data_IF_871285525903
#
_entry.id   IF_871285525903
#
_cell.length_a   1.000
_cell.length_b   1.000
_cell.length_c   1.000
_cell.angle_alpha   90.00
_cell.angle_beta   90.00
_cell.angle_gamma   90.00
#
_symmetry.space_group_name_H-M   'P 1'
#
loop_
_entity.id
_entity.type
_entity.pdbx_description
1 polymer ?
#
# COMPACT_ATOMS: atom_id res chain seq x y z
N UNK A 1 52.34 -7.58 28.68
CA UNK A 1 52.86 -9.33 28.57
C UNK A 1 53.49 -9.70 27.71
N UNK A 2 54.76 -9.97 27.55
CA UNK A 2 55.52 -10.31 26.37
C UNK A 2 54.80 -11.65 25.38
N UNK A 3 54.86 -11.22 24.33
CA UNK A 3 54.26 -12.15 22.98
C UNK A 3 54.41 -13.48 22.86
N UNK A 4 55.71 -13.83 23.89
CA UNK A 4 55.68 -15.15 23.95
C UNK A 4 54.90 -16.01 24.97
N UNK A 5 54.21 -15.26 25.71
CA UNK A 5 53.29 -15.61 27.22
C UNK A 5 51.83 -15.37 26.58
N UNK A 6 51.61 -14.39 25.66
CA UNK A 6 50.37 -14.79 25.19
C UNK A 6 50.00 -15.91 24.10
N UNK A 7 51.34 -15.78 23.32
CA UNK A 7 51.30 -17.19 22.57
C UNK A 7 50.80 -18.63 23.14
N UNK A 8 51.75 -18.60 24.38
CA UNK A 8 51.52 -19.68 25.20
C UNK A 8 50.14 -20.20 26.45
N UNK A 9 49.23 -19.29 26.26
CA UNK A 9 48.00 -18.95 26.95
C UNK A 9 47.12 -19.03 25.74
N UNK A 10 47.18 -18.93 24.42
CA UNK A 10 46.27 -19.45 23.19
C UNK A 10 46.61 -20.68 22.95
N UNK A 11 47.92 -21.65 22.94
CA UNK A 11 48.07 -22.56 22.93
C UNK A 11 47.32 -23.69 23.67
N UNK A 12 47.74 -23.50 25.18
CA UNK A 12 46.81 -23.73 26.34
C UNK A 12 45.51 -23.81 26.13
N UNK A 13 44.98 -22.62 25.59
CA UNK A 13 43.84 -22.87 25.53
C UNK A 13 42.82 -23.68 24.50
N UNK A 14 43.93 -23.85 23.21
CA UNK A 14 43.12 -24.62 22.27
C UNK A 14 43.12 -25.73 22.85
N UNK A 15 44.00 -26.30 22.98
CA UNK A 15 44.04 -27.77 23.95
C UNK A 15 43.27 -28.09 24.76
N UNK A 16 42.74 -26.94 25.46
CA UNK A 16 41.66 -27.22 26.45
C UNK A 16 40.07 -27.26 25.68
N UNK A 17 40.10 -26.49 24.82
CA UNK A 17 39.03 -26.39 24.16
C UNK A 17 38.66 -27.65 23.24
N UNK A 18 39.74 -28.37 22.47
CA UNK A 18 39.64 -29.76 21.63
C UNK A 18 39.62 -31.04 22.81
N UNK A 19 40.05 -30.90 23.80
CA UNK A 19 39.79 -32.19 24.81
C UNK A 19 38.74 -31.98 25.30
N UNK A 20 37.63 -30.60 25.57
CA UNK A 20 36.20 -30.72 25.82
C UNK A 20 35.13 -31.20 24.56
N UNK A 21 35.60 -30.78 23.80
CA UNK A 21 34.74 -31.01 22.13
C UNK A 21 34.93 -32.50 22.05
N UNK A 22 36.07 -33.04 22.35
CA UNK A 22 36.32 -34.69 21.88
C UNK A 22 35.49 -35.67 22.88
N UNK A 23 35.08 -35.19 24.31
CA UNK A 23 34.64 -35.41 25.52
C UNK A 23 32.53 -35.25 25.14
N UNK A 24 32.66 -34.06 24.40
CA UNK A 24 31.31 -34.19 23.97
C UNK A 24 30.86 -34.81 23.00
N UNK A 25 31.76 -35.29 22.06
CA UNK A 25 31.26 -35.78 21.03
C UNK A 25 31.17 -37.35 21.41
N UNK A 26 32.22 -38.04 22.48
CA UNK A 26 32.28 -39.48 22.87
C UNK A 26 30.78 -39.84 23.79
N UNK A 27 29.90 -38.63 24.32
CA UNK A 27 29.14 -38.65 25.30
C UNK A 27 27.37 -38.79 24.04
N UNK A 28 27.79 -38.09 23.53
CA UNK A 28 26.81 -38.34 22.11
C UNK A 28 26.90 -39.65 21.33
N UNK A 29 27.90 -39.99 21.44
CA UNK A 29 28.08 -41.34 20.91
C UNK A 29 27.51 -42.67 21.87
N UNK A 30 27.81 -42.42 22.84
CA UNK A 30 27.52 -43.25 23.92
C UNK A 30 25.83 -43.11 24.27
N UNK A 31 25.61 -42.20 23.90
CA UNK A 31 24.26 -41.90 24.04
C UNK A 31 23.17 -42.29 22.76
N UNK A 32 23.37 -42.21 21.73
CA UNK A 32 23.32 -43.15 20.27
C UNK A 32 23.30 -44.46 20.49
N UNK A 33 24.35 -44.93 20.89
CA UNK A 33 24.42 -47.15 20.57
C UNK A 33 23.48 -46.92 22.11
N UNK A 34 22.43 -46.72 22.71
CA UNK A 34 21.55 -47.07 23.75
C UNK A 34 20.58 -46.99 23.83
N UNK A 35 19.84 -46.37 22.55
CA UNK A 35 18.56 -46.91 22.57
C UNK A 35 17.91 -46.68 20.72
N UNK A 36 18.09 -48.18 20.66
CA UNK A 36 16.81 -48.54 19.39
C UNK A 36 15.45 -48.64 19.55
N UNK A 37 14.83 -47.77 20.07
CA UNK A 37 13.38 -47.80 20.66
C UNK A 37 12.80 -46.50 20.91
N UNK A 38 12.02 -45.87 19.82
CA UNK A 38 11.36 -44.30 19.69
C UNK A 38 11.83 -43.37 18.78
N UNK A 39 10.91 -43.32 17.50
CA UNK A 39 11.25 -42.72 16.34
C UNK A 39 11.08 -41.69 16.07
N UNK A 40 10.78 -40.64 17.42
CA UNK A 40 9.96 -39.46 17.37
C UNK A 40 10.87 -38.26 18.06
N UNK A 41 12.31 -39.03 18.68
CA UNK A 41 13.32 -38.06 19.22
C UNK A 41 14.55 -38.42 18.21
N UNK A 42 14.63 -39.13 17.00
CA UNK A 42 15.75 -38.97 16.52
C UNK A 42 15.52 -37.67 15.60
N UNK A 43 14.83 -36.59 15.26
CA UNK A 43 14.73 -35.50 14.46
C UNK A 43 15.12 -34.61 15.12
N UNK A 44 15.13 -34.55 16.52
CA UNK A 44 15.36 -33.27 17.56
C UNK A 44 16.91 -33.75 17.59
N UNK A 45 17.62 -34.67 17.65
CA UNK A 45 19.24 -34.79 17.83
C UNK A 45 19.91 -34.69 16.86
N UNK A 46 19.40 -35.05 15.27
CA UNK A 46 19.97 -34.66 14.39
C UNK A 46 20.47 -33.20 13.98
N UNK A 47 19.30 -32.24 14.62
CA UNK A 47 18.88 -30.80 14.31
C UNK A 47 20.21 -30.09 15.12
N UNK A 48 20.18 -30.55 16.28
CA UNK A 48 21.45 -30.46 17.47
C UNK A 48 23.08 -30.64 16.86
N UNK A 49 23.16 -32.23 16.12
CA UNK A 49 24.40 -32.16 15.66
C UNK A 49 24.74 -31.05 14.45
N UNK A 50 23.97 -30.82 13.89
CA UNK A 50 23.55 -29.95 12.19
C UNK A 50 23.94 -28.65 13.35
N UNK A 51 23.49 -28.25 14.10
CA UNK A 51 23.71 -26.71 15.03
C UNK A 51 24.98 -26.64 15.33
N UNK A 52 25.77 -27.76 16.34
CA UNK A 52 26.44 -27.44 16.59
C UNK A 52 28.07 -27.88 15.57
N UNK A 53 27.94 -28.45 14.13
CA UNK A 53 28.80 -28.68 13.38
C UNK A 53 28.91 -27.02 12.79
N UNK A 54 27.53 -26.20 12.75
CA UNK A 54 27.45 -24.71 12.52
C UNK A 54 28.20 -23.74 13.12
N UNK A 55 27.99 -24.17 14.29
CA UNK A 55 28.75 -23.07 15.63
C UNK A 55 30.48 -23.47 15.60
N UNK A 56 30.68 -24.73 15.80
CA UNK A 56 31.86 -25.02 15.59
C UNK A 56 33.01 -24.22 13.96
N UNK A 57 32.44 -24.42 12.88
CA UNK A 57 32.68 -23.35 11.93
C UNK A 57 32.79 -22.18 11.98
N UNK A 58 31.88 -21.11 12.59
CA UNK A 58 31.77 -20.28 12.78
C UNK A 58 32.84 -19.73 13.84
N UNK A 59 33.05 -20.64 14.72
CA UNK A 59 33.99 -20.50 15.99
C UNK A 59 35.93 -20.21 14.81
N UNK A 60 35.73 -21.57 14.49
CA UNK A 60 37.11 -21.62 13.37
C UNK A 60 37.42 -20.20 13.32
N UNK A 61 36.45 -19.64 12.27
CA UNK A 61 36.53 -18.51 11.22
C UNK A 61 36.65 -17.45 12.22
N UNK A 62 36.24 -17.11 13.50
CA UNK A 62 36.25 -16.03 14.26
C UNK A 62 37.77 -16.11 14.61
N UNK A 63 38.55 -17.20 15.20
CA UNK A 63 39.64 -17.69 15.80
C UNK A 63 40.30 -16.70 14.57
N UNK A 64 40.22 -17.66 13.01
CA UNK A 64 41.59 -16.93 11.90
C UNK A 64 41.46 -15.28 12.13
N UNK A 65 40.01 -14.69 11.90
CA UNK A 65 39.83 -13.12 11.99
C UNK A 65 40.73 -13.11 13.10
N UNK A 66 40.62 -12.95 14.18
CA UNK A 66 41.08 -12.74 15.27
C UNK A 66 42.78 -13.42 15.42
N UNK A 67 43.24 -13.72 14.47
CA UNK A 67 44.48 -13.85 14.56
C UNK A 67 45.47 -13.04 13.56
N UNK A 68 44.15 -12.80 12.50
CA UNK A 68 44.91 -11.47 11.41
C UNK A 68 44.58 -10.64 11.85
N UNK A 69 44.26 -10.06 12.98
CA UNK A 69 43.43 -8.56 13.71
C UNK A 69 44.67 -8.50 15.21
N UNK A 70 44.87 -9.75 15.50
CA UNK A 70 45.93 -9.43 16.13
C UNK A 70 47.66 -9.29 15.24
N UNK A 71 47.78 -9.85 14.27
CA UNK A 71 48.97 -9.18 13.50
C UNK A 71 48.51 -8.22 13.27
N UNK A 72 48.01 -7.54 12.56
CA UNK A 72 47.63 -5.98 12.31
C UNK A 72 47.83 -5.51 13.46
N UNK A 73 47.51 -5.29 14.72
CA UNK A 73 47.43 -4.54 15.98
C UNK A 73 48.45 -4.70 17.16
N UNK A 74 49.27 -5.88 16.21
CA UNK A 74 50.58 -6.29 17.25
C UNK A 74 51.88 -4.93 16.76
N UNK A 75 51.91 -4.85 16.20
CA UNK A 75 52.63 -3.81 15.85
C UNK A 75 52.03 -2.71 14.83
N UNK A 76 51.63 -1.50 15.60
CA UNK A 76 50.17 -0.06 15.36
C UNK A 76 51.45 0.48 14.30
N UNK A 77 53.05 1.09 14.56
CA UNK A 77 53.93 1.34 13.73
C UNK A 77 54.40 1.00 12.73
N UNK A 78 54.42 -0.40 12.25
CA UNK A 78 54.30 -0.81 10.76
C UNK A 78 53.54 -0.20 10.39
N UNK A 79 52.09 -0.80 10.85
CA UNK A 79 50.53 -0.51 9.80
C UNK A 79 50.38 0.80 9.62
N UNK A 80 50.70 1.84 10.58
CA UNK A 80 50.26 3.47 10.62
C UNK A 80 51.83 3.82 9.19
N UNK A 81 52.93 3.36 9.55
CA UNK A 81 54.21 3.82 8.14
C UNK A 81 53.23 3.28 6.89
N UNK A 82 53.11 2.42 7.09
CA UNK A 82 52.69 2.02 5.57
C UNK A 82 51.43 2.80 5.15
N UNK A 83 50.82 3.43 5.84
CA UNK A 83 49.35 3.57 5.38
C UNK A 83 49.81 5.24 5.17
N UNK A 84 50.75 6.09 6.46
CA UNK A 84 50.46 7.47 6.14
C UNK A 84 51.51 8.43 5.62
N UNK A 85 52.44 7.21 5.54
CA UNK A 85 53.97 8.29 4.90
C UNK A 85 53.86 8.80 3.41
N UNK A 86 53.03 8.07 2.62
CA UNK A 86 52.68 7.85 0.78
C UNK A 86 52.47 9.44 0.50
N UNK A 87 52.82 10.50 0.95
CA UNK A 87 52.20 11.86 0.57
C UNK A 87 53.79 12.77 1.25
N UNK A 88 54.44 12.33 1.52
CA UNK A 88 56.17 13.51 2.27
C UNK A 88 56.84 12.58 2.55
N UNK A 89 57.85 11.95 2.06
CA UNK A 89 58.76 12.24 1.40
C UNK A 89 59.95 11.25 0.64
N UNK A 90 60.65 11.43 0.05
CA UNK A 90 62.28 11.14 -0.33
C UNK A 90 62.16 10.08 -1.02
N UNK A 91 62.81 9.99 -2.62
CA UNK A 91 62.71 8.95 -3.46
C UNK A 91 63.34 7.72 -2.83
N UNK A 92 62.90 6.89 -2.36
CA UNK A 92 63.34 5.52 -2.36
C UNK A 92 63.91 4.67 -3.35
N UNK A 93 64.84 3.51 -3.03
CA UNK A 93 65.65 3.45 -4.05
C UNK A 93 65.02 2.14 -4.68
N UNK A 94 63.80 1.78 -4.36
CA UNK A 94 63.12 0.69 -5.02
C UNK A 94 62.76 1.04 -6.34
N UNK A 95 63.30 0.06 -7.21
CA UNK A 95 62.82 0.43 -9.15
C UNK A 95 61.31 0.29 -8.77
N UNK A 96 60.38 1.04 -9.70
CA UNK A 96 59.61 1.28 -10.29
C UNK A 96 58.87 -0.08 -10.49
N UNK A 97 59.48 -1.24 -10.72
CA UNK A 97 58.91 -2.48 -11.19
C UNK A 97 58.69 -3.19 -9.99
N UNK A 98 59.08 -3.03 -8.47
CA UNK A 98 58.66 -3.54 -7.48
C UNK A 98 57.58 -2.97 -6.64
N UNK A 99 57.79 -1.85 -6.95
CA UNK A 99 56.23 -0.75 -6.50
C UNK A 99 55.51 -1.89 -7.05
N UNK A 100 55.47 -1.96 -8.83
CA UNK A 100 54.31 -1.74 -9.87
C UNK A 100 54.04 -3.57 -9.20
N UNK A 101 54.50 -4.51 -8.85
CA UNK A 101 54.89 -5.29 -8.42
C UNK A 101 53.62 -5.62 -7.28
N UNK A 102 54.30 -5.28 -6.22
CA UNK A 102 53.32 -5.11 -4.81
C UNK A 102 51.90 -4.38 -5.29
N UNK A 103 51.95 -3.56 -5.82
CA UNK A 103 50.29 -3.01 -6.34
C UNK A 103 49.61 -3.77 -7.26
N UNK A 104 50.29 -4.81 -8.10
CA UNK A 104 49.56 -5.60 -8.67
C UNK A 104 48.92 -6.60 -7.49
N UNK A 105 49.90 -6.79 -6.84
CA UNK A 105 49.58 -8.51 -5.24
C UNK A 105 48.11 -7.44 -4.55
N UNK A 106 48.81 -6.26 -4.08
CA UNK A 106 47.70 -5.81 -3.38
C UNK A 106 46.09 -5.48 -3.96
N UNK A 107 46.31 -5.21 -5.54
CA UNK A 107 45.02 -5.09 -5.96
C UNK A 107 44.24 -6.86 -6.21
N UNK A 108 45.14 -7.48 -6.23
CA UNK A 108 44.48 -9.02 -6.29
C UNK A 108 44.36 -9.67 -4.92
N UNK A 109 44.41 -8.62 -3.76
CA UNK A 109 44.35 -9.57 -2.75
C UNK A 109 43.21 -7.88 -2.22
N UNK A 110 42.92 -7.24 -2.98
CA UNK A 110 41.37 -6.48 -2.94
C UNK A 110 40.18 -7.49 -3.31
N UNK A 111 40.80 -7.39 -4.54
CA UNK A 111 39.65 -8.08 -5.63
C UNK A 111 39.10 -9.62 -4.84
N UNK A 112 39.87 -10.47 -4.54
CA UNK A 112 39.79 -11.86 -4.00
C UNK A 112 39.19 -11.45 -2.36
N UNK A 113 39.08 -10.66 -1.09
CA UNK A 113 38.43 -9.92 -0.58
C UNK A 113 37.32 -10.00 -0.65
N UNK A 114 36.78 -9.04 -1.99
CA UNK A 114 35.54 -8.47 -2.13
C UNK A 114 34.78 -9.46 -2.74
N UNK A 115 35.48 -10.58 -3.28
CA UNK A 115 34.87 -11.93 -3.92
C UNK A 115 34.50 -13.01 -2.99
N UNK A 116 35.43 -13.09 -1.87
CA UNK A 116 35.38 -14.05 -0.91
C UNK A 116 33.61 -13.48 0.36
N UNK A 117 33.63 -11.96 0.32
CA UNK A 117 32.64 -11.44 0.80
C UNK A 117 31.34 -11.57 0.30
N UNK A 118 31.60 -11.32 -0.90
CA UNK A 118 30.12 -11.48 -1.86
C UNK A 118 29.57 -13.00 -1.52
N UNK A 119 30.78 -14.29 -2.04
CA UNK A 119 30.49 -15.62 -1.46
C UNK A 119 29.41 -15.58 -0.50
N UNK A 120 30.37 -15.51 0.61
CA UNK A 120 29.66 -15.70 2.42
C UNK A 120 28.40 -14.88 2.62
N UNK A 121 28.09 -13.69 1.86
CA UNK A 121 26.96 -13.18 2.06
C UNK A 121 25.92 -14.31 0.84
N UNK A 122 26.29 -14.32 0.27
CA UNK A 122 25.14 -15.63 -0.94
C UNK A 122 25.24 -16.81 -0.24
N UNK A 123 26.18 -17.41 0.55
CA UNK A 123 25.98 -19.01 1.21
C UNK A 123 25.23 -18.16 2.29
N UNK A 124 25.41 -17.16 3.09
CA UNK A 124 24.56 -17.28 4.60
C UNK A 124 23.24 -17.14 3.52
N UNK A 125 23.08 -16.04 2.62
CA UNK A 125 21.62 -16.34 2.44
C UNK A 125 20.84 -17.18 2.13
N UNK A 126 21.44 -18.13 1.68
CA UNK A 126 21.15 -19.54 0.90
C UNK A 126 20.79 -20.55 2.40
N UNK A 127 21.56 -20.42 3.51
CA UNK A 127 21.27 -21.00 4.23
C UNK A 127 20.10 -20.63 5.41
N UNK A 128 19.99 -19.11 5.45
CA UNK A 128 19.07 -18.59 5.92
C UNK A 128 17.80 -18.95 5.32
N UNK A 129 17.40 -18.91 4.04
CA UNK A 129 16.46 -19.36 3.39
C UNK A 129 15.93 -21.06 3.51
N UNK A 130 17.13 -21.81 3.75
CA UNK A 130 17.06 -23.27 4.21
C UNK A 130 16.55 -23.59 5.14
N UNK A 131 17.00 -22.56 6.30
CA UNK A 131 16.44 -23.30 8.06
C UNK A 131 15.51 -21.95 8.16
N UNK A 132 15.27 -21.13 7.68
CA UNK A 132 14.17 -20.66 7.95
C UNK A 132 13.06 -20.62 6.21
N UNK A 133 12.80 -21.26 5.97
CA UNK A 133 11.82 -22.01 5.39
C UNK A 133 11.02 -20.25 4.88
N UNK A 134 9.93 -20.29 3.74
CA UNK A 134 9.02 -18.97 3.50
C UNK A 134 8.00 -18.94 5.02
N UNK A 135 8.30 -17.86 5.46
CA UNK A 135 7.40 -17.34 6.70
C UNK A 135 5.71 -17.23 5.89
N UNK A 136 5.68 -17.33 4.62
CA UNK A 136 4.61 -17.47 3.72
C UNK A 136 4.11 -18.75 3.80
N UNK A 137 2.88 -19.26 4.12
CA UNK A 137 1.96 -20.59 3.95
C UNK A 137 2.71 -20.96 2.58
N UNK A 138 3.02 -22.16 2.42
CA UNK A 138 3.25 -22.87 1.11
C UNK A 138 1.58 -23.87 1.30
N UNK A 139 0.95 -23.49 0.18
CA UNK A 139 -0.15 -24.32 0.75
C UNK A 139 0.12 -25.73 0.27
N UNK A 140 0.03 -26.37 1.36
CA UNK A 140 -0.31 -28.04 1.48
C UNK A 140 -1.40 -28.38 -0.01
N UNK A 141 -0.76 -29.68 -0.58
CA UNK A 141 -1.70 -30.29 -1.24
C UNK A 141 -3.01 -30.32 -0.28
N UNK A 142 -3.99 -30.17 -0.22
CA UNK A 142 -5.20 -30.53 0.23
C UNK A 142 -6.09 -31.71 -0.36
N UNK A 143 -6.00 -32.81 0.09
CA UNK A 143 -7.23 -33.67 -0.25
C UNK A 143 -8.36 -33.12 0.35
N UNK A 144 -9.52 -32.79 -0.63
CA UNK A 144 -10.71 -32.49 -0.23
C UNK A 144 -11.79 -34.06 -0.60
N UNK A 145 -12.90 -34.20 -0.26
CA UNK A 145 -14.20 -35.14 -0.24
C UNK A 145 -15.00 -34.14 -0.93
N UNK A 146 -15.65 -34.38 -1.93
CA UNK A 146 -17.06 -34.23 -2.66
C UNK A 146 -17.77 -34.88 -2.09
N UNK A 147 -19.12 -34.44 -2.00
CA UNK A 147 -20.32 -34.95 -1.42
C UNK A 147 -21.22 -34.45 -2.40
N UNK A 148 -22.05 -35.37 -3.25
CA UNK A 148 -22.82 -34.46 -3.97
C UNK A 148 -24.65 -35.23 -3.46
N UNK A 149 -24.78 -35.88 -2.99
CA UNK A 149 -26.41 -36.23 -2.42
C UNK A 149 -26.20 -36.46 -1.04
N UNK A 150 -26.92 -35.47 -0.37
CA UNK A 150 -27.75 -35.77 1.36
C UNK A 150 -28.94 -37.16 0.88
N UNK A 151 -28.67 -37.91 1.20
CA UNK A 151 -29.40 -39.25 0.87
C UNK A 151 -29.46 -39.42 2.87
N UNK A 152 -30.35 -38.68 3.75
CA UNK A 152 -31.12 -38.84 4.93
C UNK A 152 -30.94 -40.26 5.39
N UNK A 153 -29.87 -40.79 6.48
CA UNK A 153 -29.67 -42.01 7.13
C UNK A 153 -29.83 -41.20 8.53
N UNK A 154 -30.30 -41.29 9.78
CA UNK A 154 -30.63 -40.60 10.35
C UNK A 154 -29.60 -42.25 11.18
N UNK A 155 -28.51 -41.32 11.76
CA UNK A 155 -27.89 -42.01 12.47
C UNK A 155 -27.74 -41.66 14.06
N UNK A 156 -28.62 -42.17 15.46
CA UNK A 156 -28.55 -41.51 16.43
C UNK A 156 -27.58 -41.33 17.17
N UNK A 157 -26.19 -41.77 16.84
CA UNK A 157 -24.44 -41.78 17.76
C UNK A 157 -23.77 -41.19 16.93
N UNK A 158 -23.42 -40.13 18.12
CA UNK A 158 -22.54 -39.18 17.77
C UNK A 158 -21.52 -39.36 18.51
N UNK A 159 -20.01 -40.34 17.68
CA UNK A 159 -18.84 -40.68 18.75
C UNK A 159 -17.94 -39.58 18.93
N UNK A 160 -17.97 -38.66 19.64
CA UNK A 160 -17.56 -37.76 20.18
C UNK A 160 -16.48 -38.50 21.42
N UNK A 161 -14.89 -38.27 20.90
CA UNK A 161 -14.33 -38.92 21.71
C UNK A 161 -13.90 -38.35 22.97
N UNK A 162 -14.74 -36.96 23.59
CA UNK A 162 -14.15 -36.09 24.39
C UNK A 162 -15.46 -36.01 25.52
N UNK A 163 -16.48 -36.79 25.20
CA UNK A 163 -17.60 -36.67 26.16
C UNK A 163 -18.33 -35.67 26.65
N UNK A 164 -18.26 -34.98 25.75
CA UNK A 164 -19.33 -33.40 26.02
C UNK A 164 -20.17 -33.16 25.36
N UNK A 165 -20.65 -34.19 24.25
CA UNK A 165 -21.57 -33.72 23.65
C UNK A 165 -22.88 -34.58 23.96
N UNK A 166 -23.49 -34.90 25.24
CA UNK A 166 -24.55 -35.44 25.93
C UNK A 166 -25.77 -34.68 25.60
N UNK A 167 -26.35 -34.75 24.39
CA UNK A 167 -27.73 -33.59 24.12
C UNK A 167 -27.66 -33.27 22.66
N UNK A 168 -26.98 -33.72 21.80
CA UNK A 168 -27.40 -33.23 20.27
C UNK A 168 -28.12 -34.55 19.70
N UNK A 169 -29.42 -34.01 19.62
CA UNK A 169 -30.49 -34.98 19.11
C UNK A 169 -30.75 -34.79 17.74
N UNK A 170 -30.02 -33.53 16.92
CA UNK A 170 -30.11 -33.44 15.52
C UNK A 170 -29.02 -33.05 14.81
N UNK A 171 -28.46 -34.01 14.64
CA UNK A 171 -27.09 -34.11 13.77
C UNK A 171 -26.97 -35.18 12.62
N UNK A 172 -26.77 -34.46 11.20
CA UNK A 172 -26.71 -35.67 10.38
C UNK A 172 -25.12 -35.82 10.07
N UNK A 173 -24.99 -37.45 10.97
CA UNK A 173 -23.96 -37.84 10.77
C UNK A 173 -23.93 -38.82 9.25
N UNK A 174 -22.69 -38.74 8.24
CA UNK A 174 -22.40 -39.26 6.91
C UNK A 174 -21.77 -40.81 7.38
N UNK A 175 -21.50 -41.85 6.75
CA UNK A 175 -20.75 -43.16 7.08
C UNK A 175 -20.67 -43.34 5.09
N UNK A 176 -19.34 -43.29 4.74
CA UNK A 176 -19.06 -43.07 3.50
C UNK A 176 -18.88 -42.01 2.62
N UNK A 177 -17.70 -41.22 2.49
CA UNK A 177 -17.58 -40.29 1.42
C UNK A 177 -16.35 -40.67 0.73
N UNK A 178 -16.49 -40.42 -0.61
CA UNK A 178 -15.46 -40.69 -1.76
C UNK A 178 -15.35 -39.55 -2.10
N UNK A 179 -13.83 -38.82 -2.60
CA UNK A 179 -13.19 -38.04 -2.95
C UNK A 179 -13.67 -37.40 -4.62
N UNK A 180 -13.77 -35.86 -4.41
CA UNK A 180 -13.89 -35.36 -6.40
C UNK A 180 -12.92 -34.16 -5.99
N UNK A 181 -12.54 -33.98 -7.23
CA UNK A 181 -11.20 -33.09 -7.56
C UNK A 181 -11.34 -31.71 -7.26
N UNK A 182 -12.00 -31.19 -7.53
CA UNK A 182 -12.06 -29.51 -6.82
C UNK A 182 -13.67 -28.24 -6.09
N UNK A 183 -13.34 -28.39 -5.62
CA UNK A 183 -14.06 -27.08 -4.49
C UNK A 183 -13.64 -25.97 -3.95
N UNK A 184 -13.42 -24.61 -4.24
CA UNK A 184 -12.85 -23.92 -3.15
C UNK A 184 -14.21 -22.90 -2.24
N UNK A 185 -13.59 -22.91 -1.03
CA UNK A 185 -14.28 -22.39 0.35
C UNK A 185 -13.14 -21.55 0.30
N UNK A 186 -14.01 -20.36 0.44
CA UNK A 186 -13.48 -19.11 0.95
C UNK A 186 -13.73 -18.92 2.66
N UNK A 187 -13.08 -19.05 3.47
CA UNK A 187 -13.25 -18.71 4.44
C UNK A 187 -13.32 -17.34 5.37
N UNK A 188 -14.47 -16.83 5.40
CA UNK A 188 -14.94 -15.61 6.36
C UNK A 188 -13.73 -15.29 7.22
N UNK A 189 -12.75 -13.89 6.87
CA UNK A 189 -11.96 -13.91 7.91
C UNK A 189 -12.04 -12.86 9.45
N UNK A 190 -13.65 -12.83 9.69
CA UNK A 190 -14.47 -12.49 10.58
C UNK A 190 -14.36 -13.04 12.06
N UNK A 191 -14.27 -12.66 12.81
CA UNK A 191 -14.17 -12.87 14.38
C UNK A 191 -15.56 -13.26 14.51
N UNK A 192 -15.90 -14.85 14.57
CA UNK A 192 -17.13 -15.27 15.20
C UNK A 192 -17.29 -15.61 16.22
N UNK A 193 -18.38 -14.77 17.33
CA UNK A 193 -18.52 -14.93 18.56
C UNK A 193 -19.51 -16.56 18.33
N UNK A 194 -19.22 -17.43 19.71
CA UNK A 194 -19.80 -18.99 19.29
C UNK A 194 -21.04 -18.63 19.68
N UNK A 195 -22.23 -18.76 19.51
CA UNK A 195 -23.57 -18.62 20.65
C UNK A 195 -24.01 -19.67 21.28
N UNK A 196 -24.66 -19.78 22.08
CA UNK A 196 -24.41 -20.80 23.36
C UNK A 196 -25.60 -21.74 22.66
N UNK A 197 -25.02 -23.37 23.29
CA UNK A 197 -25.93 -24.14 23.21
C UNK A 197 -27.77 -24.16 23.37
N UNK A 198 -27.85 -23.04 23.65
CA UNK A 198 -29.32 -22.70 24.27
C UNK A 198 -29.68 -21.97 22.79
N UNK A 199 -28.92 -21.12 21.98
CA UNK A 199 -29.29 -19.93 21.13
C UNK A 199 -29.42 -21.32 19.49
N UNK A 200 -28.27 -22.11 19.43
CA UNK A 200 -28.56 -22.68 18.99
C UNK A 200 -29.76 -24.16 18.47
N UNK A 201 -31.08 -24.17 19.63
CA UNK A 201 -31.43 -25.06 19.74
C UNK A 201 -32.55 -24.80 19.26
N UNK A 202 -32.65 -23.41 20.57
CA UNK A 202 -34.20 -22.35 20.27
C UNK A 202 -34.20 -21.88 18.52
N UNK A 203 -33.91 -22.14 17.43
CA UNK A 203 -33.49 -21.25 16.30
C UNK A 203 -33.59 -19.88 16.36
N UNK A 204 -33.45 -19.24 17.33
CA UNK A 204 -33.32 -17.90 17.92
C UNK A 204 -31.88 -16.72 17.37
N UNK A 205 -31.19 -18.02 16.85
CA UNK A 205 -29.67 -16.76 16.38
C UNK A 205 -29.94 -16.02 15.18
N UNK A 206 -29.89 -14.36 14.96
CA UNK A 206 -30.30 -13.88 14.17
C UNK A 206 -29.40 -13.74 13.19
N UNK A 207 -27.96 -14.34 13.16
CA UNK A 207 -26.87 -14.05 12.79
C UNK A 207 -26.49 -15.62 11.47
N UNK A 208 -26.43 -15.48 10.40
CA UNK A 208 -26.25 -16.28 9.27
C UNK A 208 -27.53 -16.75 8.33
N UNK A 209 -27.99 -16.03 7.45
CA UNK A 209 -28.76 -16.74 6.56
C UNK A 209 -27.50 -17.13 5.43
N UNK A 210 -27.54 -18.34 5.08
CA UNK A 210 -26.73 -18.74 3.81
C UNK A 210 -26.76 -18.77 2.28
N UNK A 211 -26.42 -18.27 1.68
CA UNK A 211 -26.82 -17.89 -0.33
C UNK A 211 -26.09 -19.25 -0.62
N UNK A 212 -26.71 -20.23 -1.27
CA UNK A 212 -26.62 -20.97 -1.86
C UNK A 212 -26.45 -21.02 -3.59
N UNK A 213 -25.99 -20.90 -4.17
CA UNK A 213 -25.51 -20.89 -5.58
C UNK A 213 -24.79 -22.04 -5.92
N UNK A 214 -25.10 -22.83 -7.28
CA UNK A 214 -24.94 -24.38 -7.75
C UNK A 214 -24.11 -24.05 -7.73
N UNK A 215 -23.00 -23.41 -7.36
CA UNK A 215 -21.34 -23.68 -7.08
C UNK A 215 -20.53 -23.17 -5.60
N UNK A 216 -21.42 -22.61 -5.05
CA UNK A 216 -20.93 -22.17 -3.60
C UNK A 216 -21.68 -21.34 -2.71
N UNK A 217 -21.64 -21.64 -1.52
CA UNK A 217 -22.05 -21.38 -0.35
C UNK A 217 -21.29 -20.32 0.38
N UNK A 218 -22.30 -18.98 0.30
CA UNK A 218 -21.92 -17.79 1.00
C UNK A 218 -22.58 -17.42 2.21
N UNK A 219 -21.87 -17.29 3.28
CA UNK A 219 -22.71 -16.36 4.72
C UNK A 219 -22.79 -15.21 4.29
N UNK A 220 -24.15 -14.66 4.26
CA UNK A 220 -24.62 -13.26 4.04
C UNK A 220 -24.57 -12.73 5.61
N UNK A 221 -23.94 -11.37 5.09
CA UNK A 221 -23.80 -10.45 6.64
C UNK A 221 -25.10 -9.95 7.26
N UNK A 222 -25.37 -9.64 8.18
CA UNK A 222 -26.51 -8.99 9.04
C UNK A 222 -26.90 -7.82 8.42
N UNK A 223 -28.15 -7.64 9.08
CA UNK A 223 -27.99 -6.20 8.47
C UNK A 223 -26.99 -4.93 9.81
N UNK A 224 -26.80 -3.49 9.40
CA UNK A 224 -25.89 -3.33 9.95
C UNK A 224 -24.19 -3.21 9.37
N UNK A 225 -24.17 -4.77 8.74
CA UNK A 225 -22.52 -4.85 8.73
C UNK A 225 -22.15 -4.36 7.17
N UNK A 226 -20.82 -3.89 7.49
CA UNK A 226 -19.75 -3.46 6.43
C UNK A 226 -19.92 -4.08 5.09
N UNK A 227 -20.27 -4.02 4.10
CA UNK A 227 -20.81 -4.00 2.63
C UNK A 227 -19.94 -3.75 1.63
N UNK A 228 -19.85 -4.99 0.58
CA UNK A 228 -18.99 -4.03 -0.41
C UNK A 228 -19.66 -4.52 -1.72
N UNK A 229 -21.23 -5.12 -1.59
CA UNK A 229 -21.93 -6.03 -2.97
C UNK A 229 -23.15 -6.31 -2.21
N UNK A 230 -24.34 -6.03 -3.12
CA UNK A 230 -25.30 -6.16 -2.36
C UNK A 230 -25.90 -8.01 -2.04
N UNK A 231 -25.09 -8.74 -2.95
CA UNK A 231 -25.44 -10.02 -2.43
C UNK A 231 -24.18 -10.44 -0.86
N UNK A 232 -23.43 -9.97 -0.19
CA UNK A 232 -22.93 -9.86 0.42
C UNK A 232 -23.79 -9.69 1.85
N UNK A 233 -25.22 -9.10 1.53
CA UNK A 233 -26.28 -8.49 2.91
C UNK A 233 -26.89 -9.98 2.59
N UNK A 234 -27.68 -10.29 4.13
CA UNK A 234 -28.82 -10.79 4.21
C UNK A 234 -30.33 -10.44 3.37
N UNK A 235 -30.34 -9.09 3.71
CA UNK A 235 -31.11 -8.14 2.91
C UNK A 235 -31.28 -8.13 1.40
N UNK A 236 -30.20 -8.35 0.72
CA UNK A 236 -30.04 -8.38 -0.53
C UNK A 236 -29.69 -7.30 -0.79
N UNK A 237 -29.28 -6.01 -0.48
CA UNK A 237 -28.98 -4.67 -0.75
C UNK A 237 -27.78 -4.37 -0.04
N UNK A 238 -27.08 -4.27 -0.52
CA UNK A 238 -25.80 -3.25 0.08
C UNK A 238 -25.83 -1.82 0.43
N UNK A 239 -26.45 -0.68 1.14
CA UNK A 239 -26.93 0.43 1.06
C UNK A 239 -25.07 1.13 1.61
N UNK A 240 -25.19 2.60 0.62
CA UNK A 240 -24.02 3.01 0.76
C UNK A 240 -22.66 2.56 0.14
N UNK A 241 -22.65 1.58 -0.21
CA UNK A 241 -21.37 0.40 -0.62
C UNK A 241 -20.74 0.43 0.93
N UNK A 242 -21.50 0.35 1.87
CA UNK A 242 -20.58 0.29 3.18
C UNK A 242 -21.72 -0.45 4.06
N UNK A 243 -23.08 -0.16 4.26
CA UNK A 243 -23.55 -1.19 5.18
C UNK A 243 -25.00 -1.89 4.59
N UNK A 244 -25.12 -3.44 5.26
CA UNK A 244 -26.34 -4.19 4.97
C UNK A 244 -27.45 -3.49 5.64
N UNK A 245 -28.14 -2.92 4.46
CA UNK A 245 -29.64 -2.10 4.73
C UNK A 245 -29.99 -1.67 6.02
N UNK A 246 -29.15 -0.05 6.35
CA UNK A 246 -30.37 0.65 6.79
C UNK A 246 -31.35 0.71 5.30
N UNK A 247 -32.18 0.47 5.44
CA UNK A 247 -33.28 0.60 3.93
C UNK A 247 -33.65 1.79 4.25
N UNK A 248 -33.70 2.58 5.31
CA UNK A 248 -34.25 4.19 5.14
C UNK A 248 -33.21 5.12 4.59
N UNK A 249 -31.23 5.10 4.31
CA UNK A 249 -30.83 5.59 3.40
C UNK A 249 -30.64 5.06 2.11
N UNK A 250 -31.00 6.34 1.10
CA UNK A 250 -31.16 6.39 0.14
C UNK A 250 -29.98 6.38 -0.53
N UNK A 251 -28.90 6.42 -1.60
CA UNK A 251 -27.75 6.27 -1.90
C UNK A 251 -27.72 7.80 -3.07
N UNK A 252 -26.83 8.31 -2.85
CA UNK A 252 -26.44 9.56 -3.36
C UNK A 252 -26.88 9.59 -4.83
N UNK A 253 -27.76 10.70 -5.13
CA UNK A 253 -28.24 10.61 -6.49
C UNK A 253 -29.90 10.52 -6.71
N UNK A 254 -30.07 10.07 -4.90
CA UNK A 254 -31.50 9.74 -4.77
C UNK A 254 -32.66 10.87 -4.34
N UNK A 255 -33.74 10.87 -4.50
CA UNK A 255 -34.04 12.38 -3.73
C UNK A 255 -34.72 12.21 -1.93
N UNK A 256 -34.50 12.63 -1.78
CA UNK A 256 -34.36 13.31 -0.02
C UNK A 256 -35.09 14.33 0.37
N UNK A 257 -35.86 14.15 1.58
CA UNK A 257 -36.29 14.95 2.69
C UNK A 257 -35.43 15.57 3.42
N UNK A 258 -34.52 15.01 3.86
CA UNK A 258 -33.73 15.10 5.10
C UNK A 258 -32.22 14.18 5.08
N UNK A 259 -31.69 15.30 5.74
CA UNK A 259 -30.30 14.53 5.53
C UNK A 259 -29.78 12.87 5.99
N UNK A 260 -30.53 12.63 7.27
CA UNK A 260 -31.32 11.51 7.59
C UNK A 260 -30.87 10.48 6.63
N UNK A 261 -31.71 10.67 5.52
CA UNK A 261 -32.52 10.06 4.14
C UNK A 261 -30.89 9.61 3.43
N UNK A 262 -29.56 9.68 3.75
CA UNK A 262 -29.15 9.94 2.77
C UNK A 262 -27.72 9.11 3.16
N UNK A 263 -27.32 8.43 2.67
CA UNK A 263 -25.84 7.40 2.84
C UNK A 263 -24.52 8.43 3.14
N UNK A 264 -24.49 10.29 2.39
CA UNK A 264 -23.87 10.44 2.52
C UNK A 264 -24.10 11.87 4.05
N UNK A 265 -25.04 11.39 4.80
CA UNK A 265 -25.68 12.61 5.47
C UNK A 265 -25.85 13.57 4.83
N UNK A 266 -26.08 13.99 3.82
CA UNK A 266 -26.12 15.06 3.10
C UNK A 266 -27.73 15.24 2.10
N UNK A 267 -28.03 15.82 2.51
CA UNK A 267 -29.44 16.00 1.69
C UNK A 267 -29.68 17.72 1.38
N UNK A 268 -29.45 17.64 -0.03
CA UNK A 268 -29.35 18.88 -0.81
C UNK A 268 -30.06 19.39 -1.82
N UNK A 269 -31.13 20.44 -1.72
CA UNK A 269 -32.33 20.44 -3.17
C UNK A 269 -33.25 19.70 -3.29
N UNK A 270 -33.27 18.79 -1.90
CA UNK A 270 -34.07 17.38 -2.34
C UNK A 270 -33.40 16.38 -3.25
N UNK A 271 -31.91 15.92 -3.00
CA UNK A 271 -31.37 14.71 -3.69
C UNK A 271 -30.08 14.76 -2.75
N UNK A 272 -30.16 13.30 -2.43
CA UNK A 272 -28.93 12.98 -1.31
C UNK A 272 -27.63 12.69 -2.35
N UNK A 273 -26.77 13.57 -1.28
CA UNK A 273 -24.71 13.39 -1.99
C UNK A 273 -24.30 14.40 -1.64
N UNK A 274 -23.24 14.50 -1.61
CA UNK A 274 -22.47 15.13 -1.99
C UNK A 274 -22.34 16.08 -2.86
N UNK A 275 -22.59 17.39 -3.04
CA UNK A 275 -22.45 18.10 -4.86
C UNK A 275 -20.65 18.54 -4.67
N UNK A 276 -20.40 18.07 -6.07
CA UNK A 276 -19.54 17.91 -6.77
C UNK A 276 -19.47 19.85 -7.04
N UNK A 277 -19.19 21.05 -6.48
CA UNK A 277 -19.00 22.35 -6.42
C UNK A 277 -17.94 22.98 -7.70
N UNK A 278 -18.25 23.67 -8.43
CA UNK A 278 -16.81 24.33 -9.08
C UNK A 278 -17.54 25.83 -8.90
N UNK A 279 -16.61 26.98 -8.45
CA UNK A 279 -17.14 27.73 -8.06
C UNK A 279 -15.88 29.07 -8.46
N UNK A 280 -15.62 30.00 -8.70
CA UNK A 280 -14.95 31.36 -8.89
C UNK A 280 -14.44 31.98 -8.01
N UNK A 281 -13.27 32.32 -7.43
CA UNK A 281 -12.40 32.88 -6.22
C UNK A 281 -13.61 34.42 -6.39
N UNK A 282 -13.58 34.90 -5.21
CA UNK A 282 -14.07 36.64 -5.13
C UNK A 282 -13.13 37.66 -5.87
N UNK A 283 -11.92 36.83 -5.98
CA UNK A 283 -11.25 37.85 -6.13
C UNK A 283 -9.84 37.45 -7.15
N UNK A 284 -9.41 38.34 -7.82
CA UNK A 284 -8.34 38.00 -9.10
C UNK A 284 -6.81 38.03 -8.79
N UNK A 285 -5.88 37.14 -9.21
CA UNK A 285 -5.17 37.02 -8.85
C UNK A 285 -3.81 36.60 -9.66
N UNK A 286 -2.68 37.39 -9.35
CA UNK A 286 -1.32 37.04 -10.59
C UNK A 286 -1.30 35.45 -10.50
N UNK A 287 -0.22 34.99 -11.38
CA UNK A 287 0.42 34.04 -11.29
C UNK A 287 1.25 33.27 -10.07
N UNK A 288 1.08 34.45 -9.16
CA UNK A 288 2.06 34.03 -8.12
C UNK A 288 0.78 33.62 -6.83
N UNK A 289 0.20 32.42 -7.31
CA UNK A 289 -0.27 32.26 -6.08
C UNK A 289 0.27 31.09 -5.01
N UNK A 290 1.76 31.08 -4.33
CA UNK A 290 2.11 30.55 -3.29
C UNK A 290 2.25 28.89 -3.48
N UNK A 291 1.85 28.37 -5.05
CA UNK A 291 1.78 26.56 -5.09
C UNK A 291 0.59 26.85 -4.94
N UNK A 292 0.03 25.15 -4.77
CA UNK A 292 -0.88 24.64 -4.36
C UNK A 292 -1.44 25.24 -3.25
N UNK A 293 -0.47 25.14 -2.34
CA UNK A 293 -1.56 25.52 -1.07
C UNK A 293 -2.03 26.69 -1.13
N UNK A 294 -0.98 27.88 -1.56
CA UNK A 294 -1.44 29.15 -1.26
C UNK A 294 -2.76 29.13 -2.53
N UNK A 295 -2.88 28.46 -3.51
CA UNK A 295 -4.09 28.79 -4.51
C UNK A 295 -5.27 28.22 -3.44
N UNK A 296 -4.97 27.20 -2.93
CA UNK A 296 -6.30 26.49 -2.17
C UNK A 296 -6.57 27.80 -1.05
N UNK A 297 -5.63 27.94 -0.33
CA UNK A 297 -5.81 28.73 0.52
C UNK A 297 -6.91 30.04 0.08
N UNK A 298 -6.10 30.65 -1.17
CA UNK A 298 -7.48 31.98 -1.90
C UNK A 298 -8.67 31.09 -2.29
N UNK A 299 -8.93 30.22 -3.12
CA UNK A 299 -10.34 29.21 -3.21
C UNK A 299 -11.41 29.21 -1.52
N UNK A 300 -10.30 29.01 -0.22
CA UNK A 300 -11.05 28.92 0.84
C UNK A 300 -11.21 31.04 1.74
N UNK A 301 -10.95 31.30 0.55
CA UNK A 301 -11.14 32.77 1.10
C UNK A 301 -12.30 33.29 0.60
N UNK A 302 -13.14 32.85 -0.16
CA UNK A 302 -14.30 32.95 -0.56
C UNK A 302 -15.08 32.31 -1.62
N UNK A 303 -16.13 32.37 -1.89
CA UNK A 303 -16.92 32.69 -3.21
C UNK A 303 -17.34 31.14 -3.34
N UNK A 304 -17.46 30.06 -2.22
CA UNK A 304 -18.01 28.90 -2.09
C UNK A 304 -19.50 29.06 -1.28
N UNK A 305 -20.40 28.03 -1.73
CA UNK A 305 -21.69 27.97 -0.95
C UNK A 305 -21.23 27.89 0.17
N UNK A 306 -22.52 28.39 1.04
CA UNK A 306 -22.49 28.11 2.13
C UNK A 306 -22.92 26.90 2.99
N UNK A 307 -22.00 26.45 3.71
CA UNK A 307 -22.24 24.98 3.95
C UNK A 307 -21.42 23.86 3.71
N UNK A 308 -20.15 24.36 2.22
CA UNK A 308 -19.23 23.93 1.90
C UNK A 308 -18.38 23.81 3.79
N UNK A 309 -17.20 22.78 3.89
CA UNK A 309 -16.75 22.45 4.53
C UNK A 309 -15.28 22.75 3.95
N UNK A 310 -14.12 23.72 4.51
CA UNK A 310 -12.92 24.52 4.12
C UNK A 310 -11.73 23.64 3.67
N UNK A 311 -12.06 22.08 4.70
CA UNK A 311 -11.15 20.89 4.26
C UNK A 311 -11.03 20.77 3.03
N UNK A 312 -12.45 20.21 2.25
CA UNK A 312 -12.67 19.75 1.55
C UNK A 312 -12.36 20.97 -0.17
N UNK A 313 -12.08 21.67 0.07
CA UNK A 313 -12.12 22.99 -1.08
C UNK A 313 -10.25 22.94 -1.77
N UNK A 314 -10.44 22.89 -3.02
CA UNK A 314 -8.78 22.92 -3.49
C UNK A 314 -9.17 23.99 -4.75
N UNK A 315 -8.00 24.69 -5.35
CA UNK A 315 -7.70 25.04 -6.51
C UNK A 315 -8.18 24.06 -7.49
N UNK A 316 -8.31 24.14 -8.56
CA UNK A 316 -8.75 23.35 -9.76
C UNK A 316 -7.85 23.33 -11.05
N UNK A 317 -6.54 23.36 -10.81
CA UNK A 317 -5.63 23.78 -11.57
C UNK A 317 -4.33 22.90 -11.53
N UNK A 318 -3.60 22.57 -12.45
CA UNK A 318 -2.19 21.50 -12.43
C UNK A 318 -1.24 22.55 -11.88
N UNK A 319 -0.19 21.85 -10.97
CA UNK A 319 0.52 22.39 -10.50
C UNK A 319 2.35 21.97 -10.52
N UNK A 320 2.18 20.72 -11.34
CA UNK A 320 3.22 19.63 -11.79
C UNK A 320 2.66 18.82 -12.30
N UNK A 321 3.14 17.48 -12.60
CA UNK A 321 2.74 16.21 -13.37
C UNK A 321 2.45 15.23 -12.11
N UNK A 322 3.06 15.49 -11.09
CA UNK A 322 2.54 14.85 -9.77
C UNK A 322 1.14 15.49 -9.16
N UNK A 323 1.06 16.83 -9.85
CA UNK A 323 -0.66 17.29 -9.02
C UNK A 323 -1.24 18.21 -10.03
N UNK A 324 -1.65 16.74 -10.76
CA UNK A 324 -2.78 17.77 -12.13
C UNK A 324 -4.54 17.61 -11.94
N UNK A 325 -5.15 18.42 -12.10
CA UNK A 325 -6.37 18.52 -12.72
C UNK A 325 -7.01 17.04 -12.44
N UNK A 326 -6.91 16.18 -13.39
CA UNK A 326 -6.91 14.94 -13.42
C UNK A 326 -7.00 14.01 -12.45
N UNK A 327 -5.86 14.53 -11.56
CA UNK A 327 -5.60 13.93 -9.99
C UNK A 327 -6.29 13.81 -8.76
N UNK A 328 -6.57 15.30 -9.14
CA UNK A 328 -7.77 16.07 -7.88
C UNK A 328 -8.55 14.35 -7.07
N UNK A 329 -9.13 14.04 -7.79
CA UNK A 329 -9.89 13.09 -7.30
C UNK A 329 -9.10 12.11 -6.27
N UNK A 330 -8.28 11.29 -7.19
CA UNK A 330 -7.29 10.09 -6.12
C UNK A 330 -6.39 10.71 -5.15
N UNK A 331 -6.02 12.00 -5.30
CA UNK A 331 -4.85 12.67 -4.57
C UNK A 331 -5.83 13.78 -2.94
N UNK A 332 -6.93 14.04 -3.52
CA UNK A 332 -7.58 14.96 -2.44
C UNK A 332 -9.15 14.53 -1.78
N UNK A 333 -9.05 12.84 -2.77
CA UNK A 333 -10.71 12.34 -2.38
C UNK A 333 -11.62 12.71 -2.97
N UNK A 334 -11.88 13.38 -3.96
CA UNK A 334 -12.78 14.04 -4.22
C UNK A 334 -13.68 12.64 -5.39
N UNK A 335 -15.32 12.83 -4.87
CA UNK A 335 -15.96 11.45 -5.98
C UNK A 335 -15.80 11.93 -7.30
N UNK A 336 -15.18 10.49 -8.46
CA UNK A 336 -15.27 10.74 -9.74
C UNK A 336 -16.66 10.48 -10.31
N UNK A 337 -17.85 9.96 -9.43
CA UNK A 337 -19.24 9.69 -10.49
C UNK A 337 -19.86 10.45 -9.51
N UNK A 338 -20.05 11.28 -9.14
CA UNK A 338 -20.76 12.55 -9.13
C UNK A 338 -20.90 13.52 -10.44
N UNK A 339 -21.79 14.34 -10.21
CA UNK A 339 -22.68 15.34 -11.08
C UNK A 339 -22.09 16.29 -11.05
N UNK A 340 -20.94 16.93 -11.70
CA UNK A 340 -20.64 18.38 -11.20
C UNK A 340 -21.27 19.55 -11.07
N UNK A 341 -21.18 21.00 -10.71
CA UNK A 341 -22.33 21.78 -10.67
C UNK A 341 -21.22 22.94 -10.69
N UNK A 342 -21.47 23.87 -11.41
CA UNK A 342 -20.65 25.44 -11.15
C UNK A 342 -22.44 26.11 -10.17
N UNK A 343 -21.66 26.68 -9.40
CA UNK A 343 -22.57 27.59 -8.10
C UNK A 343 -22.14 28.90 -9.00
N UNK A 344 -23.28 29.75 -8.98
CA UNK A 344 -23.13 31.02 -9.52
C UNK A 344 -24.30 31.95 -8.86
N UNK A 345 -24.39 33.30 -8.53
CA UNK A 345 -25.34 33.66 -8.04
C UNK A 345 -26.42 33.10 -7.42
N UNK A 346 -26.16 32.31 -6.09
CA UNK A 346 -27.14 31.55 -5.56
C UNK A 346 -27.50 30.03 -6.35
N UNK A 347 -27.16 29.81 -7.56
CA UNK A 347 -27.51 28.51 -8.09
C UNK A 347 -26.89 27.90 -8.57
N UNK A 348 -27.32 26.76 -8.89
CA UNK A 348 -26.33 25.38 -9.25
C UNK A 348 -26.86 25.13 -10.89
N UNK A 349 -25.79 25.04 -11.26
CA UNK A 349 -25.91 24.56 -12.41
C UNK A 349 -25.38 23.03 -13.41
N UNK A 350 -25.77 22.27 -13.06
CA UNK A 350 -24.82 20.52 -13.24
C UNK A 350 -24.21 20.90 -15.00
N UNK A 351 -23.06 20.46 -14.84
CA UNK A 351 -21.77 20.76 -16.00
C UNK A 351 -21.64 19.47 -16.35
N UNK A 352 -21.80 18.02 -16.30
CA UNK A 352 -21.35 16.87 -16.17
C UNK A 352 -22.24 16.15 -15.79
N UNK A 353 -21.81 14.88 -16.17
CA UNK A 353 -22.63 13.57 -15.41
C UNK A 353 -21.59 13.47 -14.20
N UNK A 354 -20.17 13.29 -14.65
CA UNK A 354 -19.03 12.65 -13.59
C UNK A 354 -17.94 13.74 -13.76
N UNK A 355 -16.75 13.15 -12.98
CA UNK A 355 -15.35 13.86 -13.37
C UNK A 355 -14.86 13.60 -14.51
N UNK A 356 -15.03 13.05 -14.83
CA UNK A 356 -14.27 12.63 -16.62
C UNK A 356 -14.94 13.64 -17.67
N UNK A 357 -16.39 13.61 -17.18
CA UNK A 357 -17.20 14.42 -18.32
C UNK A 357 -16.50 15.93 -18.19
N UNK A 358 -15.98 16.61 -17.18
CA UNK A 358 -15.19 17.57 -16.99
C UNK A 358 -13.58 17.50 -17.59
N UNK A 359 -13.44 16.27 -18.22
CA UNK A 359 -12.00 16.36 -18.99
C UNK A 359 -11.91 15.78 -20.40
N UNK A 360 -12.97 15.73 -21.14
CA UNK A 360 -13.02 14.90 -22.01
C UNK A 360 -13.53 15.83 -23.31
N UNK A 361 -13.24 17.02 -22.77
CA UNK A 361 -12.99 18.38 -23.92
C UNK A 361 -15.02 18.89 -24.28
N UNK A 362 -15.92 18.25 -23.09
CA UNK A 362 -17.11 18.44 -24.18
C UNK A 362 -17.99 18.77 -22.47
N UNK A 363 -18.35 19.73 -22.02
CA UNK A 363 -19.61 19.85 -20.74
C UNK A 363 -21.00 19.36 -21.50
N UNK A 364 -21.60 18.84 -20.87
CA UNK A 364 -23.04 18.49 -21.07
C UNK A 364 -23.82 19.72 -19.94
N UNK A 365 -24.44 20.75 -20.37
CA UNK A 365 -25.17 21.86 -19.72
C UNK A 365 -26.56 21.09 -19.56
N UNK A 366 -27.37 21.21 -18.93
CA UNK A 366 -28.77 21.17 -18.87
C UNK A 366 -29.90 21.57 -19.73
N UNK A 367 -30.14 21.76 -21.02
CA UNK A 367 -30.66 22.23 -21.65
C UNK A 367 -31.82 23.46 -21.13
N UNK A 368 -31.15 25.00 -21.33
CA UNK A 368 -31.93 25.88 -20.99
C UNK A 368 -31.09 27.20 -20.72
N UNK A 369 -30.17 26.99 -20.39
CA UNK A 369 -29.11 28.20 -19.92
C UNK A 369 -28.97 28.81 -21.49
N UNK A 370 -29.73 29.86 -21.70
CA UNK A 370 -30.22 30.91 -22.30
C UNK A 370 -29.38 32.20 -21.62
N UNK A 371 -28.15 32.26 -21.66
CA UNK A 371 -26.99 33.61 -21.32
C UNK A 371 -26.45 34.34 -22.10
N UNK A 372 -27.59 35.42 -22.90
CA UNK A 372 -26.62 36.31 -23.99
C UNK A 372 -25.74 37.44 -23.02
N UNK A 373 -24.53 36.53 -22.34
CA UNK A 373 -23.14 37.58 -21.51
C UNK A 373 -22.08 37.12 -22.12
N UNK A 374 -21.33 37.59 -23.48
CA UNK A 374 -19.66 37.49 -23.43
C UNK A 374 -18.98 37.80 -22.47
N UNK A 375 -18.69 36.87 -21.45
CA UNK A 375 -17.14 37.30 -20.90
C UNK A 375 -15.73 37.23 -21.29
N UNK A 376 -15.11 38.22 -21.21
CA UNK A 376 -13.52 38.05 -21.02
C UNK A 376 -13.14 37.11 -20.33
N UNK A 377 -13.29 36.45 -19.43
CA UNK A 377 -12.53 36.64 -18.32
C UNK A 377 -12.06 35.03 -18.20
N UNK A 378 -10.76 34.76 -17.77
CA UNK A 378 -10.02 33.94 -17.87
C UNK A 378 -9.80 33.50 -16.36
N UNK A 379 -9.50 31.91 -16.31
CA UNK A 379 -9.01 31.24 -14.70
C UNK A 379 -7.56 30.71 -14.83
N UNK A 380 -7.18 30.76 -14.23
CA UNK A 380 -5.62 29.61 -13.84
C UNK A 380 -6.05 28.34 -14.05
N UNK A 381 -5.73 27.60 -15.25
CA UNK A 381 -5.79 26.10 -14.81
C UNK A 381 -4.72 25.59 -14.67
N UNK A 382 -3.49 26.63 -16.10
CA UNK A 382 -2.38 25.71 -16.23
C UNK A 382 -2.10 23.79 -16.52
N UNK A 383 -3.44 23.64 -17.06
CA UNK A 383 -3.46 22.38 -17.42
C UNK A 383 -4.11 22.33 -19.15
N UNK A 384 -3.80 20.73 -19.92
CA UNK A 384 -4.56 20.57 -20.87
C UNK A 384 -5.77 20.68 -20.49
N UNK A 385 -6.74 20.27 -22.13
CA UNK A 385 -7.72 19.87 -22.16
C UNK A 385 -8.40 18.59 -21.27
N UNK A 386 -7.25 18.15 -20.79
CA UNK A 386 -7.96 16.75 -20.07
C UNK A 386 -7.48 16.53 -18.85
N UNK A 387 -7.27 17.86 -18.68
CA UNK A 387 -6.75 17.77 -16.68
C UNK A 387 -5.53 17.85 -16.76
N UNK A 388 -4.71 17.55 -17.72
CA UNK A 388 -2.94 16.83 -17.50
C UNK A 388 -2.29 18.18 -17.07
N UNK A 389 -1.35 18.33 -16.31
CA UNK A 389 0.29 19.41 -16.52
C UNK A 389 0.27 19.72 -18.34
N UNK A 390 0.71 20.95 -18.07
CA UNK A 390 0.97 21.42 -19.69
C UNK A 390 2.22 22.10 -19.61
N UNK A 391 3.42 21.15 -20.07
CA UNK A 391 5.10 21.30 -19.54
C UNK A 391 5.54 21.74 -21.12
N UNK A 392 4.73 22.71 -22.12
CA UNK A 392 5.81 22.75 -23.39
C UNK A 392 6.36 24.37 -23.39
N UNK A 393 7.48 24.48 -23.37
CA UNK A 393 8.26 25.68 -24.06
C UNK A 393 8.63 26.68 -22.47
N UNK A 394 8.12 27.65 -22.52
CA UNK A 394 8.23 29.30 -21.70
C UNK A 394 6.69 28.81 -20.63
N UNK A 395 5.57 27.23 -21.13
CA UNK A 395 4.83 27.68 -20.32
C UNK A 395 4.76 26.02 -18.93
N UNK A 396 4.82 26.99 -17.77
CA UNK A 396 5.82 26.28 -16.28
C UNK A 396 4.73 26.68 -15.62
N UNK A 397 3.18 27.05 -15.90
CA UNK A 397 2.43 27.43 -14.62
C UNK A 397 2.83 28.31 -13.98
N UNK A 398 3.83 29.27 -14.10
CA UNK A 398 4.30 30.37 -13.44
C UNK A 398 5.10 29.67 -12.38
N UNK A 399 6.27 28.35 -12.83
CA UNK A 399 7.07 28.19 -11.88
C UNK A 399 6.24 27.29 -10.85
N UNK A 400 5.37 26.66 -11.50
CA UNK A 400 4.28 25.93 -10.38
C UNK A 400 3.45 27.13 -9.05
N UNK A 401 3.40 28.13 -10.08
CA UNK A 401 2.11 29.12 -9.00
C UNK A 401 3.58 30.10 -8.10
N UNK A 402 4.41 30.07 -8.36
CA UNK A 402 5.19 31.25 -7.39
C UNK A 402 5.74 32.25 -7.64
N UNK A 403 5.66 32.40 -9.25
CA UNK A 403 6.18 33.74 -9.88
C UNK A 403 5.23 34.56 -10.40
N UNK A 404 5.34 35.97 -10.90
CA UNK A 404 4.62 36.71 -11.48
C UNK A 404 5.17 37.59 -12.83
N UNK A 405 5.52 36.92 -13.04
CA UNK A 405 6.66 37.31 -14.41
C UNK A 405 5.62 37.84 -15.98
N UNK A 406 6.07 39.48 -16.22
CA UNK A 406 5.56 39.92 -17.35
C UNK A 406 5.76 39.95 -18.08
N UNK A 407 7.01 39.09 -18.86
CA UNK A 407 7.23 39.03 -19.97
C UNK A 407 7.59 37.60 -20.50
N UNK A 408 8.13 36.94 -19.68
CA UNK A 408 8.75 35.11 -20.47
C UNK A 408 8.24 33.91 -19.46
N UNK A 409 7.52 34.08 -18.94
CA UNK A 409 6.57 33.59 -18.07
C UNK A 409 4.86 33.38 -18.74
N UNK A 410 4.42 32.44 -18.80
CA UNK A 410 3.13 32.08 -19.44
C UNK A 410 2.42 31.18 -18.37
N UNK A 411 1.28 30.67 -18.56
CA UNK A 411 0.22 29.55 -18.53
C UNK A 411 -1.09 29.79 -19.09
N UNK A 412 -1.85 28.38 -19.17
CA UNK A 412 -2.52 28.21 -19.40
C UNK A 412 -3.54 28.69 -18.94
N UNK A 413 -4.92 29.09 -18.92
CA UNK A 413 -6.08 29.43 -18.22
C UNK A 413 -7.42 28.54 -19.20
N UNK A 414 -8.27 28.40 -18.42
CA UNK A 414 -9.28 28.18 -18.90
C UNK A 414 -10.00 29.38 -19.03
N UNK A 415 -11.38 28.89 -19.67
CA UNK A 415 -12.33 30.00 -20.02
C UNK A 415 -13.44 29.99 -19.20
N UNK A 416 -14.32 31.28 -18.95
CA UNK A 416 -15.14 31.20 -18.51
C UNK A 416 -16.29 30.53 -18.76
N UNK A 417 -17.21 29.76 -17.88
CA UNK A 417 -18.42 28.35 -17.80
C UNK A 417 -19.64 30.14 -18.05
N UNK A 418 -19.56 31.62 -18.10
CA UNK A 418 -20.61 32.53 -18.31
C UNK A 418 -20.89 32.25 -20.05
N UNK A 419 -19.45 32.52 -20.41
CA UNK A 419 -19.37 33.20 -21.75
C UNK A 419 -19.81 32.37 -22.81
N UNK A 420 -20.93 30.44 -22.66
CA UNK A 420 -21.46 30.00 -23.44
C UNK A 420 -22.87 30.47 -23.82
N UNK A 421 -23.10 31.86 -24.50
CA UNK A 421 -24.19 32.14 -25.08
C UNK A 421 -24.12 31.21 -26.82
N UNK A 422 -24.56 30.35 -26.94
CA UNK A 422 -25.48 30.09 -28.13
C UNK A 422 -24.31 29.37 -29.01
N UNK A 423 -23.48 28.31 -28.78
CA UNK A 423 -22.91 27.57 -29.53
C UNK A 423 -23.11 26.39 -29.43
N UNK A 424 -24.11 25.43 -29.86
CA UNK A 424 -24.31 24.35 -29.77
C UNK A 424 -23.33 22.85 -30.02
N UNK A 425 -22.05 23.11 -30.17
CA UNK A 425 -20.71 22.81 -30.00
C UNK A 425 -19.96 23.85 -28.73
N UNK A 426 -20.10 23.15 -27.50
CA UNK A 426 -19.24 23.80 -27.01
C UNK A 426 -17.40 23.02 -26.91
N UNK A 427 -16.58 23.64 -27.78
CA UNK A 427 -15.29 23.01 -28.37
C UNK A 427 -14.43 23.33 -26.78
N UNK A 428 -13.56 22.15 -26.83
CA UNK A 428 -12.60 21.45 -25.95
C UNK A 428 -11.78 22.72 -25.13
N UNK A 429 -12.12 23.97 -24.93
CA UNK A 429 -11.39 25.02 -24.56
C UNK A 429 -11.50 25.27 -23.38
N UNK A 430 -12.63 24.47 -22.48
CA UNK A 430 -13.03 24.92 -21.31
C UNK A 430 -12.39 24.69 -20.19
N UNK A 431 -11.26 23.74 -20.05
CA UNK A 431 -9.62 23.76 -19.20
C UNK A 431 -8.65 24.64 -19.92
N UNK A 432 -8.16 24.27 -21.13
CA UNK A 432 -7.02 25.13 -21.95
C UNK A 432 -7.37 25.65 -23.16
N UNK A 433 -8.34 26.74 -23.06
CA UNK A 433 -8.63 28.07 -23.82
C UNK A 433 -7.82 29.08 -24.37
N UNK A 434 -6.51 29.60 -23.76
CA UNK A 434 -5.75 30.77 -24.06
C UNK A 434 -4.55 30.54 -23.15
N UNK A 435 -3.42 31.49 -23.56
CA UNK A 435 -2.06 31.64 -22.88
C UNK A 435 -2.34 32.96 -22.31
N UNK A 436 -1.90 33.17 -20.99
CA UNK A 436 -1.39 34.38 -20.54
C UNK A 436 -0.10 34.09 -19.74
N UNK A 437 0.22 35.48 -19.63
CA UNK A 437 0.93 36.06 -18.61
C UNK A 437 1.24 35.88 -17.17
N UNK A 438 2.01 35.51 -16.54
CA UNK A 438 2.14 35.52 -15.18
C UNK A 438 1.49 36.32 -14.26
N UNK A 439 2.35 38.08 -14.78
CA UNK A 439 1.56 38.82 -14.44
C UNK A 439 0.21 39.52 -14.56
N UNK A 440 -0.50 38.79 -15.28
CA UNK A 440 -1.88 39.43 -15.26
C UNK A 440 -3.04 38.63 -13.93
N UNK A 441 -3.79 39.59 -14.06
CA UNK A 441 -4.63 39.17 -12.84
C UNK A 441 -6.10 38.44 -13.26
N UNK A 442 -6.15 37.08 -13.10
CA UNK A 442 -6.78 35.79 -13.82
C UNK A 442 -7.86 35.90 -12.14
N UNK A 443 -9.14 34.98 -12.30
CA UNK A 443 -9.93 34.22 -11.28
C UNK A 443 -8.86 32.78 -11.01
N UNK A 444 -9.43 32.43 -9.79
CA UNK A 444 -9.32 30.87 -9.63
C UNK A 444 -10.63 30.21 -9.60
N UNK A 445 -10.53 29.12 -10.68
CA UNK A 445 -11.62 28.01 -10.48
C UNK A 445 -11.16 27.21 -8.70
N UNK A 446 -12.25 27.38 -8.29
CA UNK A 446 -12.35 26.02 -7.21
C UNK A 446 -12.64 24.95 -6.97
N UNK A 447 -13.09 24.06 -6.88
CA UNK A 447 -13.66 22.45 -6.77
C UNK A 447 -13.51 22.62 -5.16
N UNK A 448 -14.83 21.72 -4.84
CA UNK A 448 -15.63 21.59 -3.51
C UNK A 448 -16.37 20.36 -3.15
N UNK A 449 -16.15 19.72 -2.43
CA UNK A 449 -17.73 18.86 -2.49
C UNK A 449 -17.75 18.99 -1.22
N UNK A 450 -18.99 18.80 -0.73
CA UNK A 450 -19.94 18.70 0.59
C UNK A 450 -19.33 17.53 1.15
#
# INVERSE_FOLDING_TARGET
MSYKRLKAISLKLDEKIKRELIRGQEQVEKNLNLKNIFTSRIRFTKIKIIYFGVLSFFVDIALAISEQIIAIFGDPAIAFNLLYNQHQSVSCPVPYSQFKKAQRHAKVFSYAGLATMVLMLSFSTMITNFLMGPTEKIAAAGYSLAQNTWTTLSSDIAHHSNGDGSGWIKYSAKTNMEAGETLTVEYPTDDWTETTDADFNSYTSKDASLSVTSNSIKLLKPNDAGCSADNECLSGVCSCGTDCQDSTKKADGEACSSASECCSGVCDGGTCGVKLVLYYSNSTYDGNLGGRSGADTKCRAGGYPSGFSTSNIRAFLSTSASDEIKDIPNKYGFPTNRKPYVWKSSSYTQIGNNWADLLDGFLTFESGINSSLVLTTCWWSGSTNSGAWYSSGNFNQCQGWTVDSPTTIHSHVGRDFDSYGAYSNIEKDNIAGCDTFCHRSNRLLCVGHR
#
